data_IF_697538897329
#
_entry.id   IF_697538897329
#
_cell.length_a   1.000
_cell.length_b   1.000
_cell.length_c   1.000
_cell.angle_alpha   90.00
_cell.angle_beta   90.00
_cell.angle_gamma   90.00
#
_symmetry.space_group_name_H-M   'P 1'
#
loop_
_entity.id
_entity.type
_entity.pdbx_description
1 polymer ?
#
# COMPACT_ATOMS: atom_id res chain seq x y z
N UNK A 1 -6.98 -20.08 -1.00
CA UNK A 1 -5.99 -19.14 -1.73
C UNK A 1 -6.48 -17.76 -1.36
N UNK A 2 -5.64 -16.94 -0.74
CA UNK A 2 -5.64 -16.11 -0.88
C UNK A 2 -6.21 -15.30 -2.32
N UNK A 3 -7.25 -14.86 -2.50
CA UNK A 3 -7.36 -14.05 -3.40
C UNK A 3 -7.81 -12.50 -3.00
N UNK A 4 -6.76 -11.29 -3.98
CA UNK A 4 -6.70 -10.00 -4.10
C UNK A 4 -7.33 -9.84 -5.32
N UNK A 5 -8.56 -8.50 -5.12
CA UNK A 5 -9.40 -7.91 -5.89
C UNK A 5 -8.79 -6.49 -6.00
N UNK A 6 -8.43 -5.95 -6.88
CA UNK A 6 -8.25 -4.23 -6.68
C UNK A 6 -8.81 -3.44 -7.98
N UNK A 7 -9.14 -2.69 -7.18
CA UNK A 7 -10.11 -1.66 -8.40
C UNK A 7 -9.57 0.01 -8.42
N UNK A 8 -8.77 0.53 -9.08
CA UNK A 8 -8.48 1.58 -9.41
C UNK A 8 -6.86 1.24 -10.52
N UNK A 9 -6.05 2.44 -10.66
CA UNK A 9 -4.89 2.22 -11.93
C UNK A 9 -3.80 3.42 -10.56
N UNK A 10 -2.75 2.91 -11.25
CA UNK A 10 -1.68 3.57 -11.00
C UNK A 10 -1.02 4.71 -12.57
N UNK A 11 -0.50 5.73 -12.08
CA UNK A 11 0.00 6.39 -13.62
C UNK A 11 1.34 6.98 -13.20
N UNK A 12 1.99 6.28 -13.94
CA UNK A 12 3.64 6.60 -14.06
C UNK A 12 3.52 7.69 -15.67
N UNK A 13 4.96 8.42 -15.12
CA UNK A 13 5.40 8.90 -16.30
C UNK A 13 7.11 8.97 -16.22
N UNK A 14 7.50 8.55 -17.20
CA UNK A 14 9.47 8.91 -17.49
C UNK A 14 9.59 9.44 -18.79
N UNK A 15 9.89 11.08 -18.92
CA UNK A 15 10.02 11.37 -19.91
C UNK A 15 10.86 12.77 -19.51
N UNK A 16 11.59 12.99 -20.77
CA UNK A 16 12.76 13.81 -20.27
C UNK A 16 13.64 14.02 -19.12
N UNK A 17 13.53 12.67 -18.99
CA UNK A 17 14.34 12.83 -17.51
C UNK A 17 13.69 13.17 -16.26
N UNK A 18 12.28 13.06 -16.35
CA UNK A 18 11.64 13.81 -15.24
C UNK A 18 10.68 12.40 -14.80
N UNK A 19 10.88 11.79 -13.75
CA UNK A 19 9.64 10.76 -13.14
C UNK A 19 8.55 11.61 -12.34
N UNK A 20 7.34 11.11 -12.88
CA UNK A 20 5.90 11.44 -11.93
C UNK A 20 5.12 9.82 -11.30
N UNK A 21 4.79 10.18 -10.52
CA UNK A 21 3.30 9.59 -9.80
C UNK A 21 2.68 9.95 -9.55
N UNK A 22 1.74 10.12 -10.80
CA UNK A 22 0.20 10.95 -10.57
C UNK A 22 -0.75 10.54 -9.22
N UNK A 23 -0.87 9.39 -9.22
CA UNK A 23 -1.58 8.61 -8.14
C UNK A 23 -0.88 8.42 -7.09
N UNK A 24 0.28 8.76 -6.97
CA UNK A 24 1.15 8.42 -5.42
C UNK A 24 0.56 9.90 -4.75
N UNK A 25 0.26 9.59 -3.26
CA UNK A 25 0.27 10.59 -2.18
C UNK A 25 1.17 10.38 -1.27
N UNK A 26 1.91 11.31 -1.15
CA UNK A 26 1.53 13.04 -1.84
C UNK A 26 1.84 12.34 -3.57
N UNK A 27 1.43 13.26 -4.67
CA UNK A 27 1.90 12.82 -5.94
C UNK A 27 3.65 13.60 -6.18
N UNK A 28 4.28 12.39 -7.01
CA UNK A 28 5.69 12.58 -7.11
C UNK A 28 6.08 13.42 -8.33
N UNK A 29 7.50 13.98 -8.39
CA UNK A 29 7.78 14.54 -9.50
C UNK A 29 8.99 15.29 -9.24
N UNK A 30 10.25 14.34 -9.55
CA UNK A 30 11.83 14.18 -9.56
C UNK A 30 12.23 13.82 -11.11
N UNK A 31 13.58 14.36 -10.89
CA UNK A 31 14.37 13.95 -11.67
C UNK A 31 14.46 12.13 -11.88
N UNK A 32 14.57 11.36 -13.08
CA UNK A 32 15.25 10.28 -12.92
C UNK A 32 17.02 10.02 -13.04
N UNK A 33 17.41 10.53 -12.32
CA UNK A 33 19.04 11.28 -12.69
C UNK A 33 19.85 10.44 -11.48
N UNK A 34 19.29 9.52 -10.84
CA UNK A 34 19.42 8.31 -9.49
C UNK A 34 20.00 9.07 -8.48
N UNK A 35 19.75 10.37 -8.33
CA UNK A 35 20.14 11.47 -6.74
C UNK A 35 18.63 11.43 -6.10
N UNK A 36 19.08 11.76 -4.83
CA UNK A 36 17.94 11.85 -4.00
C UNK A 36 17.25 13.35 -4.09
N UNK A 37 16.01 13.34 -4.92
CA UNK A 37 15.19 14.35 -4.55
C UNK A 37 13.96 14.75 -3.42
N UNK A 38 13.97 15.32 -2.35
CA UNK A 38 12.82 16.44 -1.59
C UNK A 38 11.54 15.65 -2.16
N UNK A 39 10.63 14.73 -1.13
CA UNK A 39 9.14 14.95 -0.79
C UNK A 39 8.81 15.22 0.57
N UNK A 40 7.96 15.87 0.18
CA UNK A 40 7.41 17.15 1.09
C UNK A 40 5.76 16.28 1.17
N UNK A 41 5.32 16.04 2.16
CA UNK A 41 3.81 15.98 2.83
C UNK A 41 3.58 14.23 2.99
N UNK A 42 4.74 13.19 2.72
CA UNK A 42 4.40 12.03 3.45
C UNK A 42 5.21 11.57 4.17
N UNK A 43 4.29 10.96 4.88
CA UNK A 43 5.11 10.90 6.55
C UNK A 43 5.73 9.56 6.64
N UNK A 44 5.75 8.95 4.86
CA UNK A 44 6.78 7.79 5.41
C UNK A 44 8.20 7.77 4.66
N UNK A 45 8.39 9.24 3.92
CA UNK A 45 9.32 9.82 3.82
C UNK A 45 9.99 10.98 3.32
N UNK A 46 11.25 11.37 3.39
CA UNK A 46 11.62 12.49 3.28
C UNK A 46 12.40 12.87 1.71
N UNK A 47 12.86 11.55 1.11
CA UNK A 47 13.34 11.83 -0.28
C UNK A 47 13.24 10.69 -1.09
N UNK A 48 13.06 10.87 -2.39
CA UNK A 48 12.86 9.90 -3.16
C UNK A 48 14.17 10.01 -4.24
N UNK A 49 14.75 9.01 -4.68
CA UNK A 49 15.78 8.59 -5.64
C UNK A 49 14.84 7.44 -6.53
N UNK A 50 15.28 8.47 -7.83
CA UNK A 50 14.41 7.74 -9.45
C UNK A 50 15.46 7.08 -10.21
N UNK A 51 16.06 6.15 -10.57
CA UNK A 51 17.25 5.46 -11.49
C UNK A 51 16.30 5.12 -12.83
N UNK A 52 16.31 5.88 -13.65
CA UNK A 52 16.34 5.40 -14.98
C UNK A 52 17.37 4.15 -15.29
N UNK A 53 17.08 2.72 -15.36
CA UNK A 53 18.14 1.74 -15.71
C UNK A 53 18.53 1.41 -17.15
N UNK A 54 17.13 1.35 -17.52
CA UNK A 54 17.30 0.91 -19.45
C UNK A 54 15.46 1.74 -19.54
N UNK A 55 15.86 1.63 -20.72
CA UNK A 55 13.70 1.78 -21.42
C UNK A 55 12.71 1.04 -20.92
N UNK A 56 12.97 -0.21 -20.25
CA UNK A 56 11.83 -0.95 -19.26
C UNK A 56 11.80 -0.93 -18.19
N UNK A 57 13.42 -0.47 -17.15
CA UNK A 57 13.54 -0.52 -16.23
C UNK A 57 13.35 0.69 -15.50
N UNK A 58 12.85 0.91 -14.06
CA UNK A 58 13.46 1.99 -13.16
C UNK A 58 13.77 1.33 -11.71
N UNK A 59 14.32 2.01 -11.18
CA UNK A 59 14.88 1.36 -10.20
C UNK A 59 14.24 2.85 -9.28
N UNK A 60 13.84 2.61 -8.03
CA UNK A 60 13.43 3.75 -6.81
C UNK A 60 13.63 3.65 -5.53
N UNK A 61 14.78 4.52 -4.78
CA UNK A 61 15.14 3.86 -3.08
C UNK A 61 14.36 4.95 -2.46
N UNK A 62 13.10 4.76 -1.26
CA UNK A 62 12.89 5.64 -0.85
C UNK A 62 13.63 5.74 0.72
N UNK A 63 13.93 7.24 0.92
CA UNK A 63 14.42 7.50 2.03
C UNK A 63 13.71 8.52 3.58
N UNK A 64 14.41 7.98 4.72
CA UNK A 64 13.58 9.00 5.73
C UNK A 64 14.68 9.16 6.86
N UNK A 65 14.96 10.20 7.16
CA UNK A 65 16.53 10.81 7.80
C UNK A 65 17.49 10.35 7.35
N UNK A 66 17.88 10.67 6.22
CA UNK A 66 18.86 9.92 5.08
C UNK A 66 19.18 8.65 5.24
N UNK A 67 18.25 7.91 5.72
CA UNK A 67 18.27 6.24 5.55
C UNK A 67 17.82 5.98 4.79
N UNK A 68 17.90 4.72 3.91
CA UNK A 68 16.98 3.81 3.14
C UNK A 68 16.05 3.10 3.92
N UNK A 69 14.27 3.07 3.28
CA UNK A 69 13.39 2.73 4.21
C UNK A 69 12.68 2.29 2.81
N UNK A 70 12.74 2.10 1.71
CA UNK A 70 12.55 1.43 1.05
C UNK A 70 12.69 1.08 -0.67
N UNK A 71 12.74 0.16 -1.04
CA UNK A 71 13.14 0.29 -2.56
C UNK A 71 11.48 -0.35 -3.53
N UNK A 72 11.81 0.57 -4.93
CA UNK A 72 11.16 -0.34 -5.72
C UNK A 72 11.76 -0.76 -6.99
N UNK A 73 11.55 -1.71 -7.77
CA UNK A 73 11.98 -2.30 -8.88
C UNK A 73 10.92 -1.96 -10.03
N UNK A 74 10.52 -1.20 -10.84
CA UNK A 74 9.63 -1.85 -12.21
C UNK A 74 10.00 -1.88 -13.07
N UNK A 75 9.74 -2.74 -13.91
CA UNK A 75 10.29 -3.67 -15.03
C UNK A 75 8.53 -4.05 -16.15
N UNK A 76 9.10 -3.17 -17.27
CA UNK A 76 8.09 -3.74 -18.17
C UNK A 76 8.27 -4.84 -18.98
N UNK A 77 7.38 -5.24 -19.42
CA UNK A 77 7.58 -6.87 -19.95
C UNK A 77 7.80 -6.22 -22.02
N UNK A 78 8.37 -7.12 -22.68
CA UNK A 78 8.65 -6.36 -24.19
C UNK A 78 7.77 -6.33 -24.73
N UNK A 79 6.31 -6.64 -24.21
CA UNK A 79 5.35 -6.41 -25.12
C UNK A 79 4.73 -5.50 -25.01
N UNK A 80 5.22 -4.81 -23.55
CA UNK A 80 4.50 -3.46 -23.25
C UNK A 80 3.96 -3.60 -22.29
N UNK A 81 2.45 -5.09 -22.04
CA UNK A 81 2.23 -5.04 -21.50
C UNK A 81 1.89 -5.51 -20.14
N UNK A 82 2.90 -5.60 -19.38
CA UNK A 82 2.78 -5.94 -18.38
C UNK A 82 3.97 -5.40 -17.00
N UNK A 83 3.59 -4.55 -16.38
CA UNK A 83 4.76 -4.07 -14.96
C UNK A 83 4.72 -4.83 -14.16
N UNK A 84 5.59 -5.40 -14.09
CA UNK A 84 6.11 -5.68 -12.18
C UNK A 84 7.01 -5.03 -11.84
N UNK A 85 6.56 -5.09 -10.33
CA UNK A 85 7.05 -4.05 -9.26
C UNK A 85 7.39 -4.48 -7.93
N UNK A 86 8.45 -5.12 -7.99
CA UNK A 86 9.54 -5.87 -7.18
C UNK A 86 9.19 -4.52 -5.73
N UNK A 87 8.71 -4.50 -4.63
CA UNK A 87 8.94 -3.87 -3.65
C UNK A 87 9.37 -4.18 -2.24
N UNK A 88 10.32 -3.51 -1.44
CA UNK A 88 10.40 -3.78 -0.22
C UNK A 88 10.69 -2.16 0.44
N UNK A 89 10.59 -2.54 2.03
CA UNK A 89 9.87 -1.33 3.15
C UNK A 89 10.92 -1.80 4.51
N UNK A 90 10.71 -1.14 4.97
CA UNK A 90 11.47 -1.09 6.26
C UNK A 90 10.52 -0.12 7.13
N UNK A 91 9.71 -0.94 7.72
CA UNK A 91 8.68 -0.27 9.28
C UNK A 91 8.93 0.94 9.92
N UNK A 92 8.30 1.82 10.60
CA UNK A 92 8.23 2.55 11.62
C UNK A 92 9.01 2.01 12.92
N UNK A 93 8.76 0.14 13.11
CA UNK A 93 9.10 -0.04 14.36
C UNK A 93 10.49 -1.39 13.64
N UNK A 94 11.20 -1.32 12.51
CA UNK A 94 12.06 -1.16 11.99
C UNK A 94 12.28 -2.77 11.65
N UNK A 95 10.92 -3.27 11.22
CA UNK A 95 10.75 -4.56 10.85
C UNK A 95 10.61 -4.59 9.42
N UNK A 96 10.91 -5.01 8.47
CA UNK A 96 10.81 -5.56 6.99
C UNK A 96 9.84 -6.20 6.42
N UNK A 97 9.41 -5.69 5.23
CA UNK A 97 8.62 -6.53 4.41
C UNK A 97 8.74 -6.22 2.72
N UNK A 98 8.01 -7.03 2.17
CA UNK A 98 8.57 -6.82 0.68
C UNK A 98 7.22 -7.70 -0.59
N UNK A 99 7.26 -7.35 -1.31
CA UNK A 99 6.69 -8.39 -2.45
C UNK A 99 6.58 -8.09 -3.75
N UNK A 100 5.71 -8.46 -4.80
CA UNK A 100 5.90 -8.20 -5.82
C UNK A 100 4.17 -8.05 -6.68
N UNK A 101 4.17 -7.15 -7.33
CA UNK A 101 2.50 -6.33 -7.88
C UNK A 101 2.80 -6.89 -9.07
N UNK A 102 2.17 -7.70 -9.84
CA UNK A 102 1.53 -7.96 -11.54
C UNK A 102 1.02 -6.72 -12.07
N UNK A 103 0.76 -6.16 -12.72
CA UNK A 103 0.05 -5.19 -13.38
C UNK A 103 -0.18 -5.31 -14.88
N UNK A 104 -1.27 -5.06 -15.52
CA UNK A 104 -1.77 -4.72 -16.83
C UNK A 104 -1.81 -3.09 -16.96
N UNK A 105 -1.13 -3.23 -18.28
CA UNK A 105 -1.23 -1.64 -18.89
C UNK A 105 -2.87 -1.16 -19.19
N UNK A 106 -3.40 -0.09 -19.32
CA UNK A 106 -4.44 0.30 -19.91
C UNK A 106 -4.01 1.70 -20.94
N UNK A 107 -4.36 1.22 -21.56
CA UNK A 107 -4.50 2.40 -22.83
C UNK A 107 -3.17 2.25 -23.51
N UNK A 108 -2.61 2.72 -24.71
CA UNK A 108 -1.42 3.07 -25.55
C UNK A 108 -0.45 3.37 -24.81
N UNK A 109 0.72 2.75 -25.32
CA UNK A 109 2.20 3.44 -24.60
C UNK A 109 2.55 4.52 -25.22
N UNK A 110 2.92 5.51 -24.39
CA UNK A 110 3.24 6.47 -24.29
C UNK A 110 4.25 6.85 -25.72
N UNK A 111 4.33 7.21 -26.70
CA UNK A 111 5.41 6.65 -27.43
C UNK A 111 6.45 8.69 -26.95
N UNK A 112 7.96 7.66 -27.48
CA UNK A 112 9.08 8.66 -26.65
C UNK A 112 9.55 8.79 -25.12
N UNK A 113 8.97 7.98 -24.61
CA UNK A 113 8.62 7.67 -23.51
C UNK A 113 9.22 6.56 -22.69
N UNK A 114 9.75 6.44 -21.79
CA UNK A 114 10.16 5.16 -21.02
C UNK A 114 9.13 4.39 -21.05
N UNK A 115 8.91 2.76 -20.99
CA UNK A 115 7.88 2.39 -21.14
C UNK A 115 7.21 2.17 -19.65
N UNK A 116 8.13 2.17 -18.67
CA UNK A 116 6.77 2.37 -17.15
C UNK A 116 5.95 3.69 -17.81
N UNK A 117 6.15 4.40 -18.22
CA UNK A 117 4.83 5.81 -18.54
C UNK A 117 3.78 5.05 -19.09
N UNK A 118 2.32 5.35 -18.49
CA UNK A 118 1.41 4.87 -19.22
C UNK A 118 0.19 4.51 -17.55
N UNK A 119 -0.90 4.22 -17.91
CA UNK A 119 -2.14 4.00 -17.07
C UNK A 119 -2.17 2.19 -16.82
N UNK A 120 -1.42 2.04 -15.36
CA UNK A 120 -1.64 0.64 -14.85
C UNK A 120 -2.46 0.05 -14.23
N UNK A 121 -2.85 -1.13 -14.25
CA UNK A 121 -4.44 -1.74 -13.74
C UNK A 121 -3.89 -2.82 -12.67
N UNK A 122 -3.86 -2.63 -11.17
CA UNK A 122 -2.52 -3.77 -10.34
C UNK A 122 -3.53 -4.85 -10.53
N UNK A 123 -2.89 -6.13 -10.52
CA UNK A 123 -3.86 -7.51 -10.84
C UNK A 123 -3.36 -8.47 -9.80
N UNK A 124 -1.96 -9.22 -9.79
CA UNK A 124 -1.55 -10.12 -8.99
C UNK A 124 -0.60 -9.44 -8.14
N UNK A 125 -0.80 -10.09 -6.75
CA UNK A 125 0.63 -10.22 -5.55
C UNK A 125 0.80 -11.01 -5.43
N UNK A 126 2.25 -11.19 -5.32
CA UNK A 126 3.44 -12.55 -5.59
C UNK A 126 4.43 -12.18 -4.53
N UNK A 127 4.86 -12.97 -3.52
CA UNK A 127 6.25 -13.19 -3.14
C UNK A 127 6.21 -12.11 -2.00
N UNK A 128 5.11 -12.33 -1.47
CA UNK A 128 4.78 -11.60 -0.21
C UNK A 128 5.11 -11.89 1.25
N UNK A 129 6.06 -11.31 1.63
CA UNK A 129 6.74 -11.42 2.88
C UNK A 129 5.60 -12.34 3.96
N UNK A 130 5.84 -12.98 4.96
CA UNK A 130 4.93 -13.25 5.96
C UNK A 130 4.78 -12.22 6.79
N UNK A 131 5.43 -11.48 7.27
CA UNK A 131 5.55 -10.20 7.86
C UNK A 131 3.93 -9.07 7.48
N UNK A 132 4.12 -9.19 6.20
CA UNK A 132 2.89 -8.66 5.39
C UNK A 132 1.48 -8.89 5.74
N UNK A 133 1.42 -10.31 5.64
CA UNK A 133 0.25 -10.83 5.33
C UNK A 133 -0.56 -11.37 6.47
N UNK A 134 -0.17 -11.09 7.45
CA UNK A 134 -0.34 -12.34 8.55
C UNK A 134 -0.74 -10.66 9.73
N UNK A 135 -2.13 -10.96 10.31
CA UNK A 135 -2.68 -9.89 11.36
C UNK A 135 -3.28 -10.59 12.38
N UNK A 136 -2.79 -10.46 13.80
CA UNK A 136 -3.48 -10.90 14.74
C UNK A 136 -4.70 -10.08 15.12
N UNK A 137 -6.13 -10.74 15.33
CA UNK A 137 -6.88 -10.40 16.21
C UNK A 137 -7.09 -10.63 17.65
N UNK A 138 -7.64 -10.16 18.54
CA UNK A 138 -7.86 -10.48 20.17
C UNK A 138 -9.36 -9.74 20.59
N UNK A 139 -10.00 -10.94 20.54
CA UNK A 139 -11.70 -9.86 21.06
C UNK A 139 -11.17 -9.36 22.72
N UNK A 140 -12.06 -8.12 22.68
CA UNK A 140 -12.07 -7.67 23.95
C UNK A 140 -13.39 -7.89 24.65
N UNK A 141 -13.70 -7.17 25.83
CA UNK A 141 -14.89 -7.13 26.58
C UNK A 141 -16.11 -6.43 25.34
N UNK A 142 -15.71 -5.62 24.81
CA UNK A 142 -16.47 -4.59 24.45
C UNK A 142 -15.75 -4.22 22.88
N UNK A 143 -15.17 -4.40 22.11
CA UNK A 143 -14.26 -4.50 21.18
C UNK A 143 -12.91 -5.57 20.66
N UNK A 144 -11.76 -4.64 19.76
CA UNK A 144 -10.65 -5.49 19.33
C UNK A 144 -9.43 -4.98 19.36
N UNK A 145 -8.53 -5.50 20.05
CA UNK A 145 -7.45 -5.25 19.75
C UNK A 145 -6.56 -6.15 18.29
N UNK A 146 -5.84 -5.54 17.73
CA UNK A 146 -5.27 -5.69 16.32
C UNK A 146 -3.84 -5.80 16.53
N UNK A 147 -2.89 -6.44 16.18
CA UNK A 147 -1.56 -6.18 16.17
C UNK A 147 -0.81 -7.22 14.71
N UNK A 148 0.11 -6.34 14.48
CA UNK A 148 0.68 -7.30 12.77
C UNK A 148 2.74 -7.53 13.44
N UNK A 149 3.35 -8.28 12.55
CA UNK A 149 4.47 -8.10 12.58
C UNK A 149 5.30 -7.20 12.09
N UNK A 150 4.81 -6.27 11.82
CA UNK A 150 5.29 -5.12 11.36
C UNK A 150 5.51 -4.03 12.41
N UNK A 151 4.29 -4.29 13.12
CA UNK A 151 4.75 -3.21 14.47
C UNK A 151 3.33 -2.60 14.59
N UNK A 152 2.62 -2.53 13.64
CA UNK A 152 1.26 -1.97 13.69
C UNK A 152 0.49 -2.75 14.93
N UNK A 153 -0.07 -1.81 15.71
CA UNK A 153 -1.43 -2.20 16.58
C UNK A 153 -2.29 -0.60 17.19
N UNK A 154 -3.42 -1.89 17.52
CA UNK A 154 -4.53 -1.07 18.25
C UNK A 154 -5.41 -1.50 19.20
N UNK A 155 -6.01 -1.01 20.15
CA UNK A 155 -7.23 -1.80 20.80
C UNK A 155 -8.09 -0.57 21.09
N UNK A 156 -8.83 -1.18 20.63
CA UNK A 156 -10.54 0.06 19.99
C UNK A 156 -11.77 -0.48 20.75
N UNK A 157 -12.96 -0.15 21.02
CA UNK A 157 -14.09 -0.15 21.48
C UNK A 157 -15.42 0.01 20.31
N UNK A 158 -16.03 -0.92 20.04
CA UNK A 158 -17.29 -0.75 18.76
C UNK A 158 -18.00 0.21 18.86
N UNK A 159 -17.64 1.24 19.88
CA UNK A 159 -18.50 2.61 20.41
C UNK A 159 -18.33 3.35 19.15
N UNK A 160 -17.52 3.49 18.44
CA UNK A 160 -17.35 4.56 17.09
C UNK A 160 -16.18 5.29 17.68
N UNK A 161 -15.66 5.59 18.57
CA UNK A 161 -14.97 6.60 18.76
C UNK A 161 -13.58 6.28 17.93
N UNK A 162 -12.67 7.34 18.90
CA UNK A 162 -11.44 7.93 18.05
C UNK A 162 -10.39 6.62 19.50
N UNK A 163 -9.72 5.77 18.66
CA UNK A 163 -8.25 5.14 19.73
C UNK A 163 -7.08 5.04 19.22
N UNK A 164 -6.42 5.63 19.97
CA UNK A 164 -4.61 5.47 19.01
C UNK A 164 -4.57 4.36 18.51
N UNK A 165 -3.96 4.82 17.42
CA UNK A 165 -2.85 3.62 16.34
C UNK A 165 -1.57 3.65 16.35
N UNK A 166 -0.95 2.66 16.55
CA UNK A 166 0.62 2.57 17.12
C UNK A 166 1.27 1.92 15.71
N UNK A 167 2.43 2.38 15.44
CA UNK A 167 3.45 1.81 14.40
C UNK A 167 3.37 2.29 12.95
N UNK A 168 2.51 2.84 12.39
CA UNK A 168 1.96 3.67 11.34
C UNK A 168 2.62 5.26 11.50
N UNK A 169 3.32 5.71 11.08
CA UNK A 169 3.51 7.11 10.73
C UNK A 169 2.31 7.49 10.02
N UNK A 170 1.87 7.29 9.21
CA UNK A 170 0.44 7.59 8.34
C UNK A 170 -0.54 7.12 8.80
N UNK A 171 -0.95 6.54 9.78
CA UNK A 171 -2.04 5.95 10.79
C UNK A 171 -1.91 6.84 12.36
N UNK A 172 -3.08 7.63 12.48
CA UNK A 172 -2.74 8.19 14.09
C UNK A 172 -4.01 7.74 14.81
N UNK A 173 -5.33 7.04 14.18
CA UNK A 173 -6.23 6.92 15.24
C UNK A 173 -7.20 5.91 14.20
N UNK A 174 -7.83 5.03 14.96
CA UNK A 174 -8.82 4.07 14.37
C UNK A 174 -10.25 4.09 14.77
N UNK A 175 -10.92 3.74 14.60
CA UNK A 175 -12.75 3.69 15.36
C UNK A 175 -13.38 2.48 15.07
N UNK A 176 -13.99 1.41 15.78
CA UNK A 176 -14.24 0.62 15.31
C UNK A 176 -16.27 0.60 15.50
N UNK A 177 -16.75 0.00 15.02
CA UNK A 177 -18.57 -0.10 14.88
C UNK A 177 -18.85 -1.53 14.18
N UNK A 178 -19.86 -2.18 15.04
CA UNK A 178 -20.51 -3.76 14.31
C UNK A 178 -21.31 -2.85 13.61
N UNK A 179 -20.87 -3.94 12.48
CA UNK A 179 -22.46 -3.43 11.69
C UNK A 179 -23.11 -4.74 11.58
N UNK A 180 -23.08 -5.97 12.08
CA UNK A 180 -23.51 -7.40 12.56
C UNK A 180 -22.76 -8.42 13.24
N UNK A 181 -23.45 -9.36 13.16
CA UNK A 181 -23.14 -10.64 14.57
C UNK A 181 -21.36 -10.85 14.13
N UNK A 182 -21.42 -10.60 12.33
CA UNK A 182 -19.75 -11.10 11.85
C UNK A 182 -19.29 -10.18 11.05
N UNK A 183 -19.81 -9.04 10.99
CA UNK A 183 -18.90 -7.41 10.31
C UNK A 183 -19.10 -6.91 10.75
N UNK A 184 -17.68 -6.09 11.03
CA UNK A 184 -16.81 -5.02 11.61
C UNK A 184 -16.35 -4.01 10.97
N UNK A 185 -16.96 -2.60 11.21
CA UNK A 185 -16.38 -1.64 9.83
C UNK A 185 -15.50 -0.67 11.12
N UNK A 186 -14.09 -0.84 10.36
CA UNK A 186 -13.05 -0.11 11.15
C UNK A 186 -13.00 0.99 9.95
N UNK A 187 -12.33 2.21 10.89
CA UNK A 187 -12.18 3.42 10.20
C UNK A 187 -10.51 4.14 10.19
N UNK A 188 -9.69 3.91 9.28
CA UNK A 188 -8.15 4.45 9.82
C UNK A 188 -8.22 6.20 9.55
N UNK A 189 -7.44 6.96 10.36
CA UNK A 189 -7.71 8.07 10.12
C UNK A 189 -6.33 8.69 10.64
N UNK A 190 -5.50 9.96 10.16
CA UNK A 190 -4.43 10.71 9.92
C UNK A 190 -4.85 12.48 10.35
N UNK A 191 -4.35 12.30 11.49
CA UNK A 191 -4.65 13.73 12.27
C UNK A 191 -6.05 13.81 11.94
N UNK A 192 -7.39 13.14 12.58
CA UNK A 192 -8.57 13.03 12.71
C UNK A 192 -9.53 13.21 11.37
N UNK A 193 -8.50 13.17 9.85
CA UNK A 193 -8.97 12.75 8.93
C UNK A 193 -8.95 11.35 8.05
N UNK A 194 -10.73 10.73 7.94
CA UNK A 194 -10.37 9.43 7.56
C UNK A 194 -9.70 9.17 6.25
N UNK A 195 -8.68 8.15 5.83
CA UNK A 195 -7.78 7.74 5.07
C UNK A 195 -8.07 6.39 4.82
N UNK A 196 -8.88 5.62 5.56
CA UNK A 196 -8.88 4.05 4.81
C UNK A 196 -10.78 3.94 5.88
N UNK A 197 -10.91 3.13 4.71
CA UNK A 197 -12.80 2.42 5.84
C UNK A 197 -12.81 0.93 5.28
N UNK A 198 -12.58 0.04 6.21
CA UNK A 198 -12.44 -1.54 6.06
C UNK A 198 -13.86 -2.34 6.66
N UNK A 199 -14.18 -3.24 5.63
CA UNK A 199 -15.10 -3.56 6.07
C UNK A 199 -14.74 -5.34 6.32
N UNK A 200 -14.53 -5.78 7.66
CA UNK A 200 -13.80 -7.36 7.98
C UNK A 200 -14.93 -8.03 8.32
N UNK A 201 -15.66 -9.28 7.45
CA UNK A 201 -16.17 -10.11 7.42
C UNK A 201 -15.61 -11.39 8.20
N UNK A 202 -16.11 -11.94 9.01
CA UNK A 202 -15.98 -13.09 9.40
C UNK A 202 -17.04 -14.51 8.75
N UNK A 203 -16.09 -15.47 8.22
CA UNK A 203 -17.26 -16.90 7.66
C UNK A 203 -17.71 -17.68 8.68
N UNK A 204 -18.86 -18.33 8.73
CA UNK A 204 -20.10 -18.49 9.53
C UNK A 204 -19.30 -19.60 10.32
N UNK A 205 -18.53 -20.07 9.72
CA UNK A 205 -17.28 -21.54 10.81
C UNK A 205 -16.40 -20.68 11.41
N UNK A 206 -15.89 -19.61 10.77
CA UNK A 206 -15.14 -19.07 11.82
C UNK A 206 -13.51 -19.17 11.28
N UNK A 207 -13.46 -19.62 9.82
CA UNK A 207 -12.12 -20.45 9.46
C UNK A 207 -11.71 -19.18 8.89
N UNK A 208 -12.31 -18.53 7.85
CA UNK A 208 -11.88 -17.22 6.99
C UNK A 208 -12.60 -15.87 7.07
N UNK A 209 -11.93 -14.91 7.12
CA UNK A 209 -11.98 -13.33 7.16
C UNK A 209 -11.69 -12.74 5.92
N UNK A 210 -12.63 -11.86 5.40
CA UNK A 210 -12.74 -11.17 4.41
C UNK A 210 -12.77 -9.75 4.80
N UNK A 211 -11.52 -8.98 4.22
CA UNK A 211 -11.52 -7.60 4.65
C UNK A 211 -11.83 -6.71 3.05
N UNK A 212 -12.76 -5.59 2.75
CA UNK A 212 -13.22 -4.97 1.68
C UNK A 212 -13.14 -3.33 2.16
N UNK A 213 -11.75 -2.88 1.65
CA UNK A 213 -10.80 -1.97 1.67
C UNK A 213 -11.13 -1.02 0.88
N UNK A 214 -11.51 0.54 1.17
CA UNK A 214 -11.76 1.67 0.21
C UNK A 214 -10.36 2.47 0.96
N UNK A 215 -9.60 2.43 0.10
CA UNK A 215 -8.83 3.72 0.64
C UNK A 215 -9.23 4.99 0.20
N UNK A 216 -9.17 6.26 0.67
CA UNK A 216 -9.52 7.69 0.71
C UNK A 216 -8.43 8.37 0.06
N UNK A 217 -7.56 7.92 0.36
CA UNK A 217 -6.05 8.88 -0.42
C UNK A 217 -5.61 8.20 -2.15
N UNK A 218 -5.87 7.44 -2.09
CA UNK A 218 -5.67 6.75 -3.33
C UNK A 218 -7.08 6.75 -4.24
N UNK A 219 -8.55 6.44 -3.92
CA UNK A 219 -9.52 6.45 -4.50
C UNK A 219 -9.71 5.30 -5.30
N UNK A 220 -8.94 4.10 -4.25
CA UNK A 220 -9.32 2.73 -4.80
C UNK A 220 -9.68 1.79 -4.24
N UNK A 221 -9.65 0.48 -3.86
CA UNK A 221 -10.65 -0.01 -3.35
C UNK A 221 -10.05 -1.53 -3.76
N UNK A 222 -9.77 -2.83 -2.44
CA UNK A 222 -9.22 -4.22 -2.28
C UNK A 222 -9.80 -4.41 -1.75
N UNK A 223 -10.02 -5.69 -2.01
CA UNK A 223 -10.65 -6.91 -1.48
C UNK A 223 -9.32 -8.49 -1.19
N UNK A 224 -9.58 -8.99 0.10
CA UNK A 224 -8.63 -9.67 0.22
C UNK A 224 -9.39 -10.62 1.54
N UNK A 225 -8.98 -11.91 1.25
CA UNK A 225 -9.61 -13.26 1.96
C UNK A 225 -8.46 -13.77 2.71
N UNK A 226 -8.45 -13.73 3.96
CA UNK A 226 -7.34 -14.61 4.78
C UNK A 226 -7.94 -15.68 5.50
N UNK A 227 -7.45 -16.44 5.55
CA UNK A 227 -7.39 -18.17 6.47
C UNK A 227 -6.90 -17.88 7.87
N UNK A 228 -7.48 -18.33 8.85
CA UNK A 228 -7.76 -19.02 10.21
C UNK A 228 -6.10 -19.32 10.35
N UNK A 229 -5.14 -19.01 11.00
CA UNK A 229 -4.15 -20.45 11.10
C UNK A 229 -4.28 -21.03 12.90
#
# INVERSE_FOLDING_TARGET
PQSAEFKGNDKYSLQGGMYRCDTCVPKIAVKADGQDHAVSGSPYIDTTNVQEVNDHTVQITSKKNAKPVGSTKMTVSEDGKTLTTEWSFISESGKEGSGKTVSERVGEATAGANKISGTWRPGKVEDISASVITITFKATTDGLSMSDPIGDSYTAKFDGKDYPYKGDPGTTSVSLKKIDANTIEETDKRNGKVTAVIHIAVSADGKTMKFAITDKLHNTTANWTAEKQ
#
